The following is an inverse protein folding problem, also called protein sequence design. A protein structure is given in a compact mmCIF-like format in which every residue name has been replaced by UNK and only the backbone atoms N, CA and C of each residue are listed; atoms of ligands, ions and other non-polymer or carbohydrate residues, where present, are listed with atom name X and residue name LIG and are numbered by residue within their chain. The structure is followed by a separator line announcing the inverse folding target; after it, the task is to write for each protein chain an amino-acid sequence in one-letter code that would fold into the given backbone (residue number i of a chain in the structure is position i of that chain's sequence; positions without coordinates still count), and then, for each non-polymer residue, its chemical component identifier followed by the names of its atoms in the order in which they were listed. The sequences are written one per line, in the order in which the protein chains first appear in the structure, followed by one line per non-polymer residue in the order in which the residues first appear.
data_IF_538562249725
#
_entry.id   IF_538562249725
#
_cell.length_a   1.000
_cell.length_b   1.000
_cell.length_c   1.000
_cell.angle_alpha   90.00
_cell.angle_beta   90.00
_cell.angle_gamma   90.00
#
_symmetry.space_group_name_H-M   'P 1'
#
loop_
_entity.id
_entity.type
_entity.pdbx_description
1 polymer ?
#
# COMPACT_ATOMS: atom_id res chain seq x y z
N UNK A 1 -1.21 7.77 14.29
CA UNK A 1 0.34 8.11 13.71
C UNK A 1 1.19 7.40 14.50
N UNK A 2 1.92 6.73 13.66
CA UNK A 2 2.56 6.10 12.57
C UNK A 2 2.07 5.00 11.97
N UNK A 3 1.63 5.26 10.45
CA UNK A 3 1.58 4.16 9.47
C UNK A 3 3.00 4.22 9.32
N UNK A 4 3.59 2.81 9.30
CA UNK A 4 5.10 2.11 9.18
C UNK A 4 5.83 2.52 7.78
N UNK A 5 6.58 3.02 7.48
CA UNK A 5 7.26 3.28 6.00
C UNK A 5 7.05 1.89 5.11
N UNK A 6 6.76 2.41 3.76
CA UNK A 6 6.68 1.00 2.38
C UNK A 6 8.13 0.75 2.53
N UNK A 7 8.57 -0.63 2.15
CA UNK A 7 9.79 -1.31 2.03
C UNK A 7 9.34 -1.75 0.38
N UNK A 8 10.88 -1.76 -0.36
CA UNK A 8 10.66 -2.37 -1.64
C UNK A 8 11.17 -3.78 -1.37
N UNK A 9 10.05 -4.49 -1.99
CA UNK A 9 9.91 -6.02 -1.66
C UNK A 9 11.47 -6.59 -2.67
N UNK A 10 12.15 -6.30 -3.53
CA UNK A 10 13.16 -6.28 -3.72
C UNK A 10 14.46 -6.94 -3.01
N UNK A 11 14.63 -8.01 -2.72
CA UNK A 11 15.91 -8.77 -2.04
C UNK A 11 17.30 -8.05 -2.16
N UNK A 12 17.61 -7.40 -1.03
CA UNK A 12 19.23 -6.02 -1.14
C UNK A 12 18.65 -4.91 -1.31
N UNK A 13 17.40 -4.30 -1.57
CA UNK A 13 17.23 -2.84 -1.65
C UNK A 13 16.49 -2.63 -0.29
N UNK A 14 17.36 -1.61 0.38
CA UNK A 14 16.95 -0.64 1.41
C UNK A 14 16.16 0.33 1.15
N UNK A 15 15.03 0.67 0.42
CA UNK A 15 14.32 1.43 0.28
C UNK A 15 13.42 1.93 1.06
N UNK A 16 13.07 2.90 1.91
CA UNK A 16 12.00 2.97 3.09
C UNK A 16 11.44 4.69 2.60
N UNK A 17 9.86 4.58 2.42
CA UNK A 17 9.33 5.68 1.85
C UNK A 17 8.73 5.77 2.94
N UNK A 18 7.93 7.30 3.13
CA UNK A 18 6.28 7.50 3.76
C UNK A 18 5.15 7.23 2.37
N UNK A 19 3.87 6.65 2.39
CA UNK A 19 3.24 6.17 1.79
C UNK A 19 2.83 7.14 0.81
N UNK A 20 2.40 8.28 1.16
CA UNK A 20 2.17 9.32 0.18
C UNK A 20 3.17 9.93 -0.43
N UNK A 21 4.64 10.24 -0.24
CA UNK A 21 5.50 10.81 -0.97
C UNK A 21 5.84 9.80 -2.07
N UNK A 22 6.21 7.93 -1.63
CA UNK A 22 6.29 7.02 -2.72
C UNK A 22 4.99 6.97 -3.43
N UNK A 23 3.33 7.33 -3.05
CA UNK A 23 2.58 7.34 -4.08
C UNK A 23 2.65 8.31 -5.04
N UNK A 24 2.93 9.28 -4.44
CA UNK A 24 3.44 10.97 -5.29
C UNK A 24 4.48 10.83 -6.28
N UNK A 25 5.27 9.62 -6.36
CA UNK A 25 6.67 9.30 -7.51
C UNK A 25 5.96 8.96 -7.74
N UNK A 26 5.22 7.99 -8.04
CA UNK A 26 4.53 6.78 -9.09
C UNK A 26 3.89 7.40 -9.69
N UNK A 27 2.80 8.80 -9.22
CA UNK A 27 1.67 9.14 -10.04
C UNK A 27 2.29 10.73 -10.56
N UNK A 28 3.86 10.46 -10.84
CA UNK A 28 3.95 12.16 -10.99
C UNK A 28 4.10 11.96 -12.66
N UNK A 29 3.82 10.86 -13.62
CA UNK A 29 3.82 11.04 -15.08
C UNK A 29 1.98 10.89 -15.16
N UNK A 30 1.05 10.75 -14.32
CA UNK A 30 0.04 9.92 -14.05
C UNK A 30 -0.81 10.91 -12.92
N UNK A 31 -1.03 12.54 -13.08
CA UNK A 31 -1.13 13.20 -11.60
C UNK A 31 -3.02 13.05 -11.57
N UNK A 32 -3.69 12.79 -12.24
CA UNK A 32 -4.99 12.73 -12.40
C UNK A 32 -5.39 11.65 -11.72
N UNK A 33 -4.88 10.80 -11.38
CA UNK A 33 -4.93 9.26 -10.60
C UNK A 33 -4.58 8.97 -9.37
N UNK A 34 -5.51 8.58 -8.37
CA UNK A 34 -5.64 8.94 -7.42
C UNK A 34 -4.73 7.84 -6.15
N UNK A 35 -4.66 6.78 -7.51
CA UNK A 35 -3.79 5.55 -7.02
C UNK A 35 -3.31 4.88 -7.51
N UNK A 36 -1.42 4.92 -7.02
CA UNK A 36 -0.36 4.16 -8.49
C UNK A 36 -1.19 2.72 -8.42
N UNK A 37 -0.44 1.87 -9.74
CA UNK A 37 -1.01 0.61 -9.69
C UNK A 37 0.44 -0.10 -9.32
N UNK A 38 1.29 0.51 -10.34
CA UNK A 38 2.89 -0.01 -10.29
C UNK A 38 3.71 1.35 -9.93
N UNK A 39 4.80 1.55 -9.48
CA UNK A 39 5.79 2.42 -10.51
C UNK A 39 7.40 1.56 -10.34
N UNK A 40 8.68 2.59 -10.52
CA UNK A 40 9.54 2.43 -10.43
C UNK A 40 10.24 2.38 -8.77
N UNK A 41 11.27 1.24 -8.19
CA UNK A 41 11.68 1.90 -6.94
C UNK A 41 12.59 2.51 -7.10
N UNK A 42 13.03 3.91 -6.40
CA UNK A 42 14.03 5.04 -6.84
C UNK A 42 15.54 4.15 -5.81
N UNK A 43 15.07 3.32 -5.35
CA UNK A 43 16.37 2.46 -4.82
C UNK A 43 17.19 1.88 -5.61
N UNK A 44 16.07 0.49 -5.93
CA UNK A 44 17.10 -0.47 -7.22
C UNK A 44 16.24 -0.35 -8.54
N UNK A 45 15.24 0.41 -8.70
CA UNK A 45 15.01 1.09 -10.32
C UNK A 45 14.45 -0.29 -10.89
N UNK A 46 13.85 -1.41 -10.01
CA UNK A 46 13.07 -2.31 -10.52
C UNK A 46 11.71 -2.10 -10.62
N UNK A 47 11.14 -2.39 -11.09
CA UNK A 47 9.03 -2.08 -11.36
C UNK A 47 8.91 -3.04 -9.91
N UNK A 48 8.15 -2.23 -8.98
CA UNK A 48 6.85 -2.49 -8.21
C UNK A 48 5.48 -2.61 -8.11
N UNK A 49 4.71 -3.62 -7.70
CA UNK A 49 3.31 -2.96 -7.42
C UNK A 49 3.56 -2.69 -6.26
N UNK A 50 2.20 -1.53 -6.35
CA UNK A 50 1.42 -0.85 -5.30
C UNK A 50 0.78 -1.78 -4.03
N UNK A 51 0.06 -2.49 -4.89
CA UNK A 51 -0.48 -4.18 -3.61
C UNK A 51 1.00 -4.29 -3.21
N UNK A 52 2.04 -4.80 -3.89
CA UNK A 52 2.74 -5.63 -2.88
C UNK A 52 3.39 -4.81 -1.85
N UNK A 53 4.11 -3.47 -1.88
CA UNK A 53 4.30 -2.48 -1.03
C UNK A 53 3.11 -2.58 0.19
N UNK A 54 1.99 -2.07 -0.21
CA UNK A 54 0.74 -2.04 0.84
C UNK A 54 0.28 -3.00 2.10
N UNK A 55 0.77 -4.56 1.01
CA UNK A 55 0.33 -6.09 1.88
C UNK A 55 1.54 -6.01 2.64
N UNK A 56 2.97 -5.60 2.50
CA UNK A 56 4.05 -5.90 3.16
C UNK A 56 4.11 -5.00 4.46
N UNK A 57 3.00 -3.64 4.03
CA UNK A 57 3.75 -2.76 5.55
C UNK A 57 2.60 -3.23 6.55
N UNK A 58 1.09 -3.80 6.21
CA UNK A 58 0.70 -4.91 7.06
C UNK A 58 1.24 -5.58 7.57
N UNK A 59 1.61 -6.53 6.83
CA UNK A 59 2.24 -7.79 7.62
C UNK A 59 3.39 -7.19 8.43
N UNK A 60 4.04 -6.13 8.76
CA UNK A 60 5.38 -5.38 9.21
C UNK A 60 4.23 -4.95 10.13
N UNK A 61 3.07 -5.06 10.44
CA UNK A 61 2.30 -4.35 11.68
C UNK A 61 1.12 -5.40 12.57
N UNK A 62 0.90 -6.04 11.97
CA UNK A 62 0.20 -7.13 12.59
C UNK A 62 0.75 -8.75 13.39
N UNK A 63 0.93 -8.66 13.89
CA UNK A 63 0.78 -9.68 14.85
C UNK A 63 -0.47 -10.58 15.21
N UNK A 64 -1.29 -11.67 13.62
CA UNK A 64 -1.98 -12.49 13.68
C UNK A 64 -3.09 -11.93 13.87
N UNK A 65 -4.32 -11.25 13.22
CA UNK A 65 -5.56 -10.74 13.59
C UNK A 65 -6.47 -11.96 12.87
N UNK A 66 -6.40 -13.03 14.08
CA UNK A 66 -7.22 -13.97 13.41
C UNK A 66 -8.99 -13.38 13.26
N UNK A 67 -8.78 -13.72 12.05
CA UNK A 67 -10.41 -13.51 11.40
C UNK A 67 -11.68 -13.60 12.60
N UNK A 68 -12.33 -13.16 12.82
CA UNK A 68 -13.29 -12.67 13.87
C UNK A 68 -14.47 -12.20 12.96
N UNK A 69 -15.06 -13.63 12.23
CA UNK A 69 -16.18 -13.28 11.53
C UNK A 69 -17.28 -12.53 12.10
N UNK A 70 -17.26 -11.08 12.42
CA UNK A 70 -18.28 -10.43 12.48
C UNK A 70 -19.30 -10.07 11.71
N UNK A 71 -20.52 -10.39 11.42
CA UNK A 71 -21.57 -9.94 10.82
C UNK A 71 -20.98 -8.48 10.29
N UNK A 72 -20.47 -8.00 9.09
CA UNK A 72 -20.57 -6.74 9.08
C UNK A 72 -21.62 -6.46 8.30
N UNK A 73 -22.46 -5.39 9.10
CA UNK A 73 -23.50 -4.90 8.31
C UNK A 73 -23.27 -4.22 6.76
N UNK A 74 -23.16 -5.15 5.83
CA UNK A 74 -23.01 -5.07 4.42
C UNK A 74 -23.25 -3.78 4.20
N UNK A 75 -21.63 -2.51 3.79
CA UNK A 75 -22.52 -1.40 3.30
C UNK A 75 -23.11 -0.73 2.39
N UNK A 76 -23.25 -1.56 1.35
CA UNK A 76 -24.29 -1.43 0.32
C UNK A 76 -25.78 -1.40 0.67
N UNK A 77 -25.93 -1.89 2.18
CA UNK A 77 -27.11 -1.79 2.79
C UNK A 77 -28.03 -0.45 3.20
N UNK A 78 -26.92 0.48 3.37
CA UNK A 78 -27.40 2.09 3.52
C UNK A 78 -27.47 2.64 2.48
N UNK A 79 -27.09 2.02 1.22
CA UNK A 79 -27.11 2.86 0.18
C UNK A 79 -28.67 2.41 -1.04
N UNK A 80 -29.38 1.45 -0.27
CA UNK A 80 -30.85 1.58 -0.74
C UNK A 80 -31.34 2.48 -0.08
N UNK A 81 -32.01 3.96 -0.57
CA UNK A 81 -33.27 4.75 -0.60
C UNK A 81 -34.54 4.71 -1.10
#
# INVERSE_FOLDING_TARGET
EEEGPLCCPHPGCCLRAHMICLAEEFLREEPEELLPLEGQCPGCKNSVLWGDLIWLCQVGTEEEEEDLELEEEHWTDMLET
#
